data_IF_457090154810
#
_entry.id   IF_457090154810
#
_cell.length_a   1.000
_cell.length_b   1.000
_cell.length_c   1.000
_cell.angle_alpha   90.00
_cell.angle_beta   90.00
_cell.angle_gamma   90.00
#
_symmetry.space_group_name_H-M   'P 1'
#
loop_
_entity.id
_entity.type
_entity.pdbx_description
1 polymer ?
#
# COMPACT_ATOMS: atom_id res chain seq x y z
N UNK A 1 -6.71 2.17 -1.16
CA UNK A 1 -7.50 2.65 0.04
C UNK A 1 -6.84 3.72 0.54
N UNK A 2 -5.71 4.51 0.71
CA UNK A 2 -5.52 5.54 0.96
C UNK A 2 -5.59 6.62 0.83
N UNK A 3 -6.17 6.82 -0.05
CA UNK A 3 -6.96 7.96 -1.12
C UNK A 3 -8.45 8.29 -0.43
N UNK A 4 -8.65 7.27 -0.73
CA UNK A 4 -10.28 6.88 -1.18
C UNK A 4 -10.94 6.73 0.69
N UNK A 5 -10.42 7.19 1.80
CA UNK A 5 -11.53 7.06 2.99
C UNK A 5 -11.21 5.60 3.52
N UNK A 6 -9.91 5.06 3.15
CA UNK A 6 -9.75 3.71 4.02
C UNK A 6 -10.04 2.00 3.15
N UNK A 7 -9.90 1.44 3.55
CA UNK A 7 -10.03 -0.13 3.33
C UNK A 7 -11.54 -0.25 3.13
N UNK A 8 -12.57 0.11 4.07
CA UNK A 8 -13.71 0.00 4.10
C UNK A 8 -14.50 0.82 2.64
N UNK A 9 -14.22 1.96 2.50
CA UNK A 9 -14.59 2.97 1.23
C UNK A 9 -14.07 2.56 -0.03
N UNK A 10 -12.74 1.88 0.14
CA UNK A 10 -12.31 1.09 -1.02
C UNK A 10 -13.19 -0.56 -1.47
N UNK A 11 -13.18 -1.66 -0.71
CA UNK A 11 -14.21 -2.41 -0.97
C UNK A 11 -15.26 -2.09 -1.40
N UNK A 12 -16.38 -0.98 -1.15
CA UNK A 12 -17.52 -0.57 -1.25
C UNK A 12 -17.00 0.60 -2.81
N UNK A 13 -16.49 0.58 -3.37
CA UNK A 13 -15.73 0.88 -4.87
C UNK A 13 -15.64 -0.32 -5.52
N UNK A 14 -14.72 -1.06 -4.98
CA UNK A 14 -14.37 -2.26 -5.92
C UNK A 14 -15.65 -3.08 -5.96
N UNK A 15 -16.68 -3.61 -4.75
CA UNK A 15 -18.17 -3.99 -5.47
C UNK A 15 -18.74 -2.99 -6.20
N UNK A 16 -18.86 -1.91 -6.62
CA UNK A 16 -19.34 -0.81 -7.46
C UNK A 16 -19.50 -1.30 -8.60
N UNK A 17 -18.09 -0.89 -8.21
CA UNK A 17 -17.14 -1.42 -9.95
C UNK A 17 -17.31 -2.77 -10.33
N UNK A 18 -17.04 -3.82 -9.58
CA UNK A 18 -17.37 -5.06 -9.85
C UNK A 18 -18.73 -5.42 -10.53
N UNK A 19 -20.02 -5.01 -10.61
CA UNK A 19 -21.49 -4.69 -10.81
C UNK A 19 -21.08 -4.28 -12.38
N UNK A 20 -20.53 -3.33 -13.09
CA UNK A 20 -20.18 -2.73 -14.06
C UNK A 20 -19.27 -3.37 -15.25
N UNK A 21 -18.36 -4.63 -14.18
CA UNK A 21 -16.97 -5.47 -15.04
C UNK A 21 -16.26 -4.62 -15.20
N UNK A 22 -15.93 -3.51 -14.12
CA UNK A 22 -14.37 -3.40 -13.75
C UNK A 22 -13.68 -3.50 -12.92
N UNK A 23 -12.49 -3.41 -13.49
CA UNK A 23 -11.54 -3.77 -12.64
C UNK A 23 -10.49 -3.54 -11.75
N UNK A 24 -9.96 -3.42 -10.91
CA UNK A 24 -9.39 -2.71 -9.98
C UNK A 24 -7.72 -2.71 -9.92
N UNK A 25 -6.99 -1.67 -10.10
CA UNK A 25 -6.23 -1.04 -9.71
C UNK A 25 -5.57 0.29 -9.35
N UNK A 26 -5.54 0.34 -7.92
CA UNK A 26 -5.13 0.76 -6.95
C UNK A 26 -4.06 1.37 -7.12
N UNK A 27 -3.73 3.00 -7.23
CA UNK A 27 -3.05 3.58 -7.58
C UNK A 27 -1.99 3.35 -5.58
N UNK A 28 -0.43 3.31 -5.90
CA UNK A 28 0.42 3.67 -5.20
C UNK A 28 0.04 2.83 -4.04
N UNK A 29 0.76 2.23 -2.79
CA UNK A 29 0.85 1.83 -1.48
C UNK A 29 0.65 0.64 -1.71
N UNK A 30 1.45 -0.72 -2.55
CA UNK A 30 1.72 -2.09 -2.85
C UNK A 30 0.99 -2.47 -1.24
N UNK A 31 1.93 -2.44 -0.53
CA UNK A 31 2.24 -2.75 0.96
C UNK A 31 0.86 -2.82 1.68
N UNK A 32 0.10 -1.98 1.57
CA UNK A 32 -1.56 -1.69 1.69
C UNK A 32 -2.51 -2.54 0.81
N UNK A 33 -2.29 -2.12 -0.52
CA UNK A 33 -3.70 -2.57 -1.65
C UNK A 33 -3.19 -3.79 -1.98
N UNK A 34 -1.95 -4.63 -1.98
CA UNK A 34 -1.89 -5.98 -1.95
C UNK A 34 -2.86 -6.88 -1.76
N UNK A 35 -3.65 -6.48 0.08
CA UNK A 35 -4.60 -7.21 0.40
C UNK A 35 -5.82 -6.96 -0.23
N UNK A 36 -6.41 -5.77 -1.12
CA UNK A 36 -7.19 -5.09 -1.01
C UNK A 36 -7.20 -5.68 -2.62
N UNK A 37 -6.46 -6.12 -3.15
CA UNK A 37 -6.59 -6.64 -4.61
C UNK A 37 -6.70 -8.01 -4.69
N UNK A 38 -6.00 -8.45 -3.48
CA UNK A 38 -6.17 -10.22 -3.69
C UNK A 38 -7.55 -10.60 -2.90
N UNK A 39 -8.01 -9.57 -1.94
CA UNK A 39 -9.65 -10.13 -1.42
C UNK A 39 -10.68 -9.72 -2.15
N UNK A 40 -10.33 -9.31 -3.36
CA UNK A 40 -11.65 -8.79 -4.16
C UNK A 40 -11.72 -9.88 -5.95
N UNK A 41 -12.36 -10.26 -6.19
CA UNK A 41 -12.77 -10.93 -7.41
C UNK A 41 -12.41 -9.94 -8.81
N UNK A 42 -12.44 -8.68 -8.54
CA UNK A 42 -12.13 -7.64 -9.93
C UNK A 42 -11.06 -7.15 -9.36
N UNK A 43 -10.20 -7.81 -8.79
CA UNK A 43 -8.89 -7.43 -8.62
C UNK A 43 -8.04 -7.54 -9.47
N UNK A 44 -6.76 -6.86 -10.31
CA UNK A 44 -5.95 -6.85 -11.69
C UNK A 44 -4.73 -6.59 -10.90
N UNK A 45 -4.57 -5.99 -10.72
CA UNK A 45 -3.08 -5.20 -10.86
C UNK A 45 -2.51 -4.30 -9.53
N UNK A 46 -1.51 -4.71 -8.68
CA UNK A 46 -0.49 -3.69 -7.97
C UNK A 46 0.26 -2.60 -8.71
N UNK A 47 -0.32 -1.39 -8.96
CA UNK A 47 1.02 -0.47 -8.89
C UNK A 47 1.91 -0.28 -8.08
N UNK A 48 3.50 -0.17 -8.32
CA UNK A 48 4.63 0.27 -7.48
C UNK A 48 5.41 0.79 -8.45
N UNK A 49 6.25 1.27 -7.86
CA UNK A 49 7.20 2.39 -7.75
C UNK A 49 9.07 1.87 -6.69
N UNK A 50 9.41 1.10 -7.77
CA UNK A 50 10.71 0.49 -7.32
C UNK A 50 11.65 1.03 -7.27
N UNK A 51 12.18 2.77 -7.66
CA UNK A 51 13.58 3.31 -7.78
C UNK A 51 13.36 3.68 -6.54
N UNK A 52 14.39 3.78 -5.83
CA UNK A 52 14.17 4.43 -4.18
C UNK A 52 14.48 5.82 -4.47
N UNK A 53 14.75 6.84 -5.53
CA UNK A 53 15.02 7.95 -5.50
C UNK A 53 13.37 8.42 -6.33
N UNK A 54 12.68 8.01 -6.48
CA UNK A 54 11.03 8.49 -6.43
C UNK A 54 10.71 8.97 -5.01
N UNK A 55 10.68 8.10 -4.44
CA UNK A 55 9.85 7.85 -2.75
C UNK A 55 11.14 7.29 -1.81
N UNK A 56 12.21 7.28 -1.26
CA UNK A 56 12.98 7.00 -0.52
C UNK A 56 12.61 6.57 0.59
N UNK A 57 11.81 7.40 1.39
CA UNK A 57 10.98 7.77 2.55
C UNK A 57 10.08 6.42 2.72
N UNK A 58 9.08 6.55 1.62
CA UNK A 58 8.53 5.05 1.52
C UNK A 58 8.91 3.75 1.04
N UNK A 59 10.01 3.66 0.43
CA UNK A 59 11.10 2.46 0.51
C UNK A 59 11.09 1.80 2.03
N UNK A 60 11.69 3.05 2.58
CA UNK A 60 11.98 2.52 3.95
C UNK A 60 11.11 2.51 4.85
N UNK A 61 10.46 2.54 4.67
CA UNK A 61 8.84 3.00 5.78
C UNK A 61 8.45 1.85 6.49
N UNK A 62 8.32 0.51 5.53
CA UNK A 62 8.11 -0.77 5.95
C UNK A 62 8.98 -1.87 6.05
N UNK A 63 9.25 -2.44 7.24
CA UNK A 63 10.11 -3.70 7.45
C UNK A 63 9.60 -5.23 7.07
N UNK A 64 10.02 -5.71 6.40
CA UNK A 64 9.81 -7.16 6.27
C UNK A 64 8.87 -7.27 4.98
N UNK A 65 8.49 -6.51 4.20
CA UNK A 65 7.76 -6.10 2.99
C UNK A 65 8.85 -7.72 2.26
N UNK A 66 7.69 -8.40 1.43
CA UNK A 66 7.98 -9.24 0.60
C UNK A 66 8.80 -8.94 -0.70
N UNK A 67 9.64 -9.21 -1.30
CA UNK A 67 10.30 -8.59 -2.70
C UNK A 67 9.18 -8.80 -3.72
N UNK A 68 9.39 -7.75 -4.71
CA UNK A 68 8.40 -8.38 -6.25
C UNK A 68 10.07 -9.11 -6.81
N UNK A 69 8.91 -10.18 -7.07
CA UNK A 69 9.93 -11.01 -8.08
C UNK A 69 9.22 -11.90 -9.26
N UNK A 70 9.76 -11.48 -10.48
CA UNK A 70 8.57 -11.48 -11.48
C UNK A 70 7.65 -10.81 -11.95
N UNK A 71 7.72 -9.77 -11.49
CA UNK A 71 6.22 -9.02 -11.07
C UNK A 71 5.32 -9.27 -10.41
N UNK A 72 5.86 -10.36 -9.77
CA UNK A 72 4.79 -10.74 -8.48
C UNK A 72 5.01 -10.47 -7.39
N UNK A 73 4.43 -9.90 -6.51
CA UNK A 73 4.44 -9.99 -4.85
C UNK A 73 3.33 -11.15 -4.02
N UNK A 74 4.02 -11.42 -2.69
CA UNK A 74 3.41 -12.17 -2.39
C UNK A 74 2.51 -11.46 -0.92
N UNK A 75 1.57 -11.94 -1.02
CA UNK A 75 0.40 -11.52 -0.09
C UNK A 75 0.76 -11.91 1.49
N UNK A 76 1.34 -10.81 2.32
CA UNK A 76 1.95 -11.44 3.61
C UNK A 76 0.45 -12.28 4.18
N UNK A 77 1.12 -12.83 5.58
CA UNK A 77 0.27 -14.01 5.97
C UNK A 77 0.66 -13.76 7.28
N UNK A 78 1.35 -12.43 7.89
CA UNK A 78 1.17 -12.28 9.42
C UNK A 78 0.08 -11.48 10.05
N UNK A 79 -0.11 -11.18 10.81
CA UNK A 79 -1.15 -10.55 11.69
C UNK A 79 -1.34 -9.02 10.87
N UNK A 80 -2.38 -8.05 10.98
CA UNK A 80 -2.51 -7.04 10.48
C UNK A 80 -2.38 -7.56 9.11
N UNK A 81 -1.19 -6.10 8.56
CA UNK A 81 -0.63 -6.43 7.33
C UNK A 81 0.36 -7.27 6.58
N UNK A 82 0.83 -7.59 7.95
CA UNK A 82 2.58 -8.59 7.11
C UNK A 82 3.44 -8.07 7.85
N UNK A 83 3.66 -7.21 7.71
CA UNK A 83 4.83 -6.42 8.34
C UNK A 83 4.48 -4.89 9.45
N UNK A 84 6.01 -4.44 9.84
CA UNK A 84 5.72 -3.71 10.42
C UNK A 84 6.50 -2.50 9.89
N UNK A 85 6.05 -1.06 11.14
CA UNK A 85 6.56 0.33 10.43
C UNK A 85 8.07 0.31 11.05
N UNK A 86 9.01 0.87 9.72
CA UNK A 86 10.35 1.40 10.32
C UNK A 86 10.01 2.53 11.31
N UNK A 87 9.44 2.27 12.38
CA UNK A 87 10.05 3.34 13.70
C UNK A 87 11.08 4.31 14.20
N UNK A 88 12.32 3.79 14.08
CA UNK A 88 13.06 4.83 13.63
C UNK A 88 12.88 6.09 12.80
N UNK A 89 12.69 5.51 11.41
CA UNK A 89 12.48 6.27 10.47
C UNK A 89 11.58 7.36 10.54
N UNK A 90 10.58 6.51 11.23
CA UNK A 90 8.78 7.81 11.49
C UNK A 90 9.33 8.54 12.57
N UNK A 91 10.05 8.29 13.57
CA UNK A 91 9.96 9.26 14.61
C UNK A 91 11.42 10.34 13.98
N UNK A 92 12.28 9.83 13.05
CA UNK A 92 13.05 10.75 12.45
C UNK A 92 12.25 11.99 11.24
N UNK A 93 11.36 11.05 10.90
CA UNK A 93 10.74 12.21 9.96
C UNK A 93 9.64 13.14 10.88
N UNK A 94 9.02 12.30 11.74
CA UNK A 94 8.29 13.63 12.73
C UNK A 94 9.18 14.32 13.46
N UNK A 95 10.15 14.31 13.99
CA UNK A 95 10.83 15.42 14.81
C UNK A 95 11.37 16.53 13.39
N UNK A 96 11.53 16.19 12.20
CA UNK A 96 11.97 16.90 11.56
C UNK A 96 10.86 17.98 11.41
N UNK A 97 9.70 17.74 11.36
CA UNK A 97 8.66 18.39 10.75
C UNK A 97 7.71 19.25 12.32
N UNK A 98 8.57 18.83 13.26
CA UNK A 98 7.59 19.33 14.48
C UNK A 98 8.74 20.61 14.34
N UNK A 99 9.83 20.66 14.17
CA UNK A 99 10.01 22.02 14.27
C UNK A 99 9.81 23.43 13.36
N UNK A 100 9.04 23.28 12.31
CA UNK A 100 8.75 24.02 11.33
C UNK A 100 7.04 24.36 11.25
N UNK A 101 6.83 25.47 11.42
CA UNK A 101 6.09 26.14 11.52
C UNK A 101 4.81 26.16 10.27
N UNK A 102 3.88 25.69 10.99
CA UNK A 102 2.68 25.25 9.86
C UNK A 102 2.30 26.47 9.39
#
# INVERSE_FOLDING_TARGET
>A
ATKAGGITEWRKVAAHAEMHDVMMAPHHDPQIHIHCVAGVRNGLILESFPNPDRDPAWQDMYVGVEPIVNSRMKVPQGPGLGYDLNWELVERICSRHAGEPV
#
